data_IF_381260491135
#
_entry.id   IF_381260491135
#
_cell.length_a   1.000
_cell.length_b   1.000
_cell.length_c   1.000
_cell.angle_alpha   90.00
_cell.angle_beta   90.00
_cell.angle_gamma   90.00
#
_symmetry.space_group_name_H-M   'P 1'
#
loop_
_entity.id
_entity.type
_entity.pdbx_description
1 polymer ?
#
# COMPACT_ATOMS: atom_id res chain seq x y z
N UNK A 1 16.10 1.43 -0.27
CA UNK A 1 14.86 0.32 -0.77
C UNK A 1 14.33 1.38 -2.11
N UNK A 2 13.99 2.35 -2.22
CA UNK A 2 13.77 3.06 -3.62
C UNK A 2 14.11 2.04 -5.03
N UNK A 3 15.62 2.02 -4.92
CA UNK A 3 16.30 1.98 -6.32
C UNK A 3 15.60 0.25 -6.66
N UNK A 4 15.68 -0.75 -5.23
CA UNK A 4 15.03 -2.47 -5.63
C UNK A 4 13.36 -2.45 -5.61
N UNK A 5 13.19 -1.14 -5.29
CA UNK A 5 11.39 -1.65 -5.90
C UNK A 5 11.58 -1.10 -7.10
N UNK A 6 11.94 -0.37 -7.67
CA UNK A 6 12.15 0.13 -9.06
C UNK A 6 12.77 -0.99 -9.96
N UNK A 7 13.73 -1.69 -9.27
CA UNK A 7 14.03 -2.71 -10.27
C UNK A 7 13.01 -3.94 -10.42
N UNK A 8 12.34 -4.23 -9.64
CA UNK A 8 11.15 -5.44 -9.42
C UNK A 8 9.43 -4.51 -10.19
N UNK A 9 10.11 -3.62 -11.13
CA UNK A 9 8.45 -3.25 -11.82
C UNK A 9 7.85 -2.61 -10.85
N UNK A 10 8.09 -2.02 -9.54
CA UNK A 10 6.85 -1.49 -9.17
C UNK A 10 6.80 -0.36 -9.69
N UNK A 11 5.93 0.81 -10.02
CA UNK A 11 5.42 1.52 -10.20
C UNK A 11 5.73 2.72 -8.88
N UNK A 12 6.54 2.60 -8.17
CA UNK A 12 6.52 3.18 -6.99
C UNK A 12 5.50 4.29 -6.24
N UNK A 13 5.43 5.62 -7.72
CA UNK A 13 5.12 6.38 -7.23
C UNK A 13 3.48 6.34 -7.09
N UNK A 14 2.72 5.19 -7.92
CA UNK A 14 1.44 5.12 -7.84
C UNK A 14 0.94 4.34 -6.56
N UNK A 15 2.20 3.27 -6.34
CA UNK A 15 1.94 2.17 -5.29
C UNK A 15 1.46 3.07 -3.76
N UNK A 16 2.59 4.31 -3.47
CA UNK A 16 2.79 5.30 -2.37
C UNK A 16 1.55 5.80 -2.28
N UNK A 17 0.96 6.19 -3.27
CA UNK A 17 -0.06 7.13 -3.51
C UNK A 17 -1.57 6.63 -3.08
N UNK A 18 -1.59 5.20 -3.85
CA UNK A 18 -2.33 4.33 -3.30
C UNK A 18 -2.45 3.72 -2.00
N UNK A 19 -1.49 3.44 -1.24
CA UNK A 19 -1.10 3.03 0.12
C UNK A 19 -1.08 3.89 1.21
N UNK A 20 -1.11 5.24 0.44
CA UNK A 20 -1.40 6.65 1.67
C UNK A 20 -2.47 6.93 1.81
N UNK A 21 -2.80 6.96 0.27
CA UNK A 21 -4.78 6.93 0.53
C UNK A 21 -6.02 6.63 1.16
N UNK A 22 -5.46 5.03 0.61
CA UNK A 22 -6.14 3.53 1.62
C UNK A 22 -5.90 4.27 3.31
N UNK A 23 -4.49 4.45 3.58
CA UNK A 23 -4.48 4.65 4.91
C UNK A 23 -5.35 5.82 5.60
N UNK A 24 -5.33 6.49 4.89
CA UNK A 24 -6.08 8.18 5.15
C UNK A 24 -7.45 7.81 5.30
N UNK A 25 -8.14 6.88 4.26
CA UNK A 25 -9.59 6.69 4.25
C UNK A 25 -10.09 5.57 5.61
N UNK A 26 -9.30 4.46 5.77
CA UNK A 26 -9.30 3.64 6.93
C UNK A 26 -8.96 4.45 8.32
N UNK A 27 -7.93 5.47 8.25
CA UNK A 27 -8.40 5.96 9.53
C UNK A 27 -8.94 7.61 9.86
N UNK A 28 -9.89 7.77 8.58
CA UNK A 28 -11.28 8.57 8.63
C UNK A 28 -12.18 7.87 9.19
N UNK A 29 -12.55 6.45 8.38
CA UNK A 29 -13.61 5.48 8.96
C UNK A 29 -13.75 5.23 10.37
N UNK A 30 -12.35 4.74 10.68
CA UNK A 30 -12.14 4.31 12.21
C UNK A 30 -11.96 5.47 13.18
N UNK A 31 -11.99 6.95 12.99
CA UNK A 31 -12.24 8.06 13.71
C UNK A 31 -11.04 8.53 14.17
N UNK A 32 -9.61 7.80 13.77
CA UNK A 32 -8.26 7.47 14.34
C UNK A 32 -7.73 9.65 13.85
N UNK A 33 -7.13 9.49 15.29
CA UNK A 33 -6.58 10.79 15.19
C UNK A 33 -5.19 10.28 14.35
N UNK A 34 -4.88 11.68 14.10
CA UNK A 34 -3.37 11.22 12.82
C UNK A 34 -2.35 10.91 14.00
N UNK A 35 -2.62 11.27 15.12
CA UNK A 35 -1.31 10.83 16.17
C UNK A 35 -1.50 9.55 17.16
N UNK A 36 -2.27 8.26 16.60
CA UNK A 36 -3.13 7.42 16.99
C UNK A 36 -3.33 6.45 16.06
N UNK A 37 -2.80 5.95 14.59
CA UNK A 37 -3.02 5.45 14.12
C UNK A 37 -2.62 3.50 14.32
N UNK A 38 -3.54 3.85 14.38
CA UNK A 38 -3.62 2.19 14.52
C UNK A 38 -4.34 0.85 13.54
N UNK A 39 -3.74 0.33 12.60
CA UNK A 39 -4.00 -0.24 11.54
C UNK A 39 -4.23 -1.61 11.62
N UNK A 40 -5.11 -2.47 11.40
CA UNK A 40 -5.63 -3.65 11.33
C UNK A 40 -4.35 -4.59 10.91
N UNK A 41 -3.97 -5.75 11.46
CA UNK A 41 -2.73 -6.41 10.24
C UNK A 41 -3.27 -6.61 9.43
N UNK A 42 -4.41 -7.72 9.11
CA UNK A 42 -5.08 -7.74 7.75
C UNK A 42 -6.05 -6.84 6.47
N UNK A 43 -5.95 -5.75 7.57
CA UNK A 43 -6.01 -4.60 6.63
C UNK A 43 -4.38 -3.87 5.71
N UNK A 44 -3.32 -3.77 6.57
CA UNK A 44 -2.08 -3.73 5.97
C UNK A 44 -1.48 -4.60 5.44
N UNK A 45 -1.72 -6.44 5.31
CA UNK A 45 -1.49 -7.60 4.50
C UNK A 45 -2.11 -7.07 3.06
N UNK A 46 -3.39 -6.35 3.32
CA UNK A 46 -3.85 -6.16 2.46
C UNK A 46 -3.82 -5.26 0.94
N UNK A 47 -2.51 -4.54 1.60
CA UNK A 47 -1.94 -3.06 1.09
C UNK A 47 -0.43 -3.46 0.51
N UNK A 48 -0.24 -4.72 1.07
CA UNK A 48 1.48 -5.17 0.10
C UNK A 48 1.37 -5.12 -1.10
N UNK A 49 2.44 -4.90 -2.03
CA UNK A 49 2.62 -5.12 -3.77
C UNK A 49 2.29 -6.50 -3.80
N UNK A 50 2.15 -7.45 -3.29
CA UNK A 50 2.03 -8.56 -4.10
C UNK A 50 0.53 -9.17 -2.84
N UNK A 51 -0.43 -8.40 -2.66
CA UNK A 51 -2.06 -8.55 -2.41
C UNK A 51 -2.86 -8.75 -3.14
N UNK A 52 -3.88 -9.68 -3.47
CA UNK A 52 -4.66 -9.58 -4.68
C UNK A 52 -5.65 -8.62 -4.83
N UNK A 53 -5.68 -7.72 -2.97
CA UNK A 53 -7.00 -6.98 -3.00
C UNK A 53 -6.49 -5.31 -3.77
N UNK A 54 -5.30 -5.34 -3.98
CA UNK A 54 -4.63 -3.79 -4.96
C UNK A 54 -4.43 -3.84 -6.16
N UNK A 55 -4.72 -2.69 -6.80
CA UNK A 55 -4.76 -2.60 -8.53
C UNK A 55 -3.33 -3.32 -9.05
N UNK A 56 -3.95 -3.34 -10.30
CA UNK A 56 -3.00 -4.61 -10.86
C UNK A 56 -1.67 -3.33 -10.98
N UNK A 57 -1.82 -2.09 -11.57
CA UNK A 57 -0.75 -1.27 -11.68
C UNK A 57 0.21 -0.94 -10.18
N UNK A 58 -0.63 -1.33 -9.28
CA UNK A 58 0.30 -1.17 -7.77
C UNK A 58 1.06 -2.75 -7.23
N UNK A 59 0.68 -3.83 -8.18
CA UNK A 59 1.18 -5.09 -8.07
C UNK A 59 2.99 -4.77 -8.46
N UNK A 60 3.57 -5.87 -7.76
CA UNK A 60 5.10 -5.92 -7.91
C UNK A 60 4.74 -6.81 -9.39
N UNK A 61 5.72 -6.90 -10.31
CA UNK A 61 5.85 -7.10 -11.39
C UNK A 61 7.20 -7.58 -11.75
N UNK A 62 7.54 -8.87 -10.70
CA UNK A 62 8.71 -9.52 -10.45
C UNK A 62 8.43 -10.80 -11.95
N UNK A 63 9.21 -10.33 -13.13
CA UNK A 63 9.22 -11.22 -14.05
C UNK A 63 9.60 -12.50 -13.49
N UNK A 64 8.98 -13.81 -13.87
CA UNK A 64 9.18 -15.11 -13.04
C UNK A 64 10.19 -15.44 -14.61
#
# INVERSE_FOLDING_TARGET
MTETAKANGLKVFDYLTYVLDQMKDYAYEHKQKPTQMNFDKKFLEGLFPWSEKIPDDCKLKIKR
#
